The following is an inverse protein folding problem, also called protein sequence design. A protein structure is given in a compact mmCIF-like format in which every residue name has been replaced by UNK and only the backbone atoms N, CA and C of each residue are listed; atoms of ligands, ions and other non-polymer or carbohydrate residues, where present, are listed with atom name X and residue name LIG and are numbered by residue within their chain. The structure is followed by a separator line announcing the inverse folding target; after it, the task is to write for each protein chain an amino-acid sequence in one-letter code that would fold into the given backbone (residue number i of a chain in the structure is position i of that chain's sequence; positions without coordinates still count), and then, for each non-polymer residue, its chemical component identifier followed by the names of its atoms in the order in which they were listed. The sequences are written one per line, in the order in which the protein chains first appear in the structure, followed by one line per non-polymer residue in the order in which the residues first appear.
data_IF_788580207196
#
_entry.id   IF_788580207196
#
_cell.length_a   1.000
_cell.length_b   1.000
_cell.length_c   1.000
_cell.angle_alpha   90.00
_cell.angle_beta   90.00
_cell.angle_gamma   90.00
#
_symmetry.space_group_name_H-M   'P 1'
#
loop_
_entity.id
_entity.type
_entity.pdbx_description
1 polymer ?
#
# COMPACT_ATOMS: atom_id res chain seq x y z
N UNK A 1 -13.19 37.83 16.94
CA UNK A 1 -13.27 36.63 17.30
C UNK A 1 -13.41 35.84 16.56
N UNK A 2 -12.17 35.02 16.18
CA UNK A 2 -11.05 34.68 16.69
C UNK A 2 -11.55 32.87 16.37
N UNK A 3 -11.38 32.14 15.90
CA UNK A 3 -9.60 32.05 14.84
C UNK A 3 -9.48 30.29 14.61
N UNK A 4 -8.51 30.07 13.71
CA UNK A 4 -8.18 28.89 13.31
C UNK A 4 -8.23 27.58 13.92
N UNK A 5 -7.74 26.44 13.06
CA UNK A 5 -7.61 25.10 13.28
C UNK A 5 -6.96 24.87 11.82
N UNK A 6 -5.36 25.25 11.36
CA UNK A 6 -4.64 24.35 10.72
C UNK A 6 -4.68 23.19 11.63
N UNK A 7 -4.83 21.49 11.42
CA UNK A 7 -4.23 20.69 11.46
C UNK A 7 -3.32 20.11 10.68
N UNK A 8 -2.03 20.49 10.82
CA UNK A 8 -0.80 19.65 10.04
C UNK A 8 -0.83 18.42 10.94
N UNK A 9 -0.61 17.30 10.02
CA UNK A 9 -0.08 16.16 10.62
C UNK A 9 1.20 15.57 9.38
N UNK A 10 2.28 16.15 9.09
CA UNK A 10 3.52 15.87 8.32
C UNK A 10 4.61 15.65 9.71
N UNK A 11 5.00 14.08 10.13
CA UNK A 11 5.94 13.52 10.55
C UNK A 11 5.93 12.36 10.67
N UNK A 12 7.03 11.60 9.71
CA UNK A 12 8.39 11.54 10.03
C UNK A 12 9.07 11.72 9.19
N UNK A 13 10.31 11.91 8.59
CA UNK A 13 11.52 11.39 7.70
C UNK A 13 12.31 12.22 6.70
N UNK A 14 12.59 13.42 7.67
CA UNK A 14 13.30 13.84 7.47
C UNK A 14 14.96 13.57 7.52
N UNK A 15 15.91 12.84 6.59
CA UNK A 15 17.08 12.16 6.36
C UNK A 15 17.68 13.02 4.57
N UNK A 16 18.38 13.79 5.30
CA UNK A 16 19.50 14.99 4.26
C UNK A 16 20.29 14.26 3.28
N UNK A 17 20.35 14.22 2.19
CA UNK A 17 20.93 14.15 0.87
C UNK A 17 20.53 15.64 -0.22
N UNK A 18 21.36 16.11 -0.59
CA UNK A 18 21.38 17.25 -1.74
C UNK A 18 20.76 16.80 -2.86
N UNK A 19 20.30 17.94 -3.52
CA UNK A 19 19.59 17.87 -5.10
C UNK A 19 20.61 17.59 -6.23
N UNK A 20 20.81 16.56 -6.54
CA UNK A 20 21.40 16.45 -8.37
C UNK A 20 20.18 15.39 -8.32
N UNK A 21 19.88 15.39 -9.52
CA UNK A 21 18.92 14.49 -10.16
C UNK A 21 17.87 14.64 -10.18
N UNK A 22 16.85 15.99 -10.55
CA UNK A 22 15.62 16.07 -11.12
C UNK A 22 15.60 16.28 -12.63
N UNK A 23 15.86 15.34 -13.23
CA UNK A 23 15.38 15.54 -14.59
C UNK A 23 15.33 14.26 -15.28
N UNK A 24 14.19 14.02 -15.13
CA UNK A 24 13.67 13.35 -16.08
C UNK A 24 12.67 12.36 -15.00
N UNK A 25 11.77 11.28 -15.77
CA UNK A 25 10.27 10.29 -15.14
C UNK A 25 9.51 11.49 -14.26
N UNK A 26 8.60 11.86 -14.94
CA UNK A 26 6.58 11.66 -14.19
C UNK A 26 6.25 11.73 -15.77
N UNK A 27 5.38 10.93 -16.32
CA UNK A 27 4.61 11.01 -16.78
C UNK A 27 3.77 9.81 -17.23
N UNK A 28 3.41 9.07 -15.97
CA UNK A 28 2.52 8.27 -15.49
C UNK A 28 1.78 8.55 -14.36
N UNK A 29 0.12 8.67 -15.06
CA UNK A 29 -1.07 9.21 -13.68
C UNK A 29 -2.27 9.27 -14.68
N UNK A 30 -2.99 7.91 -15.03
CA UNK A 30 -4.61 8.33 -14.83
C UNK A 30 -5.56 9.00 -15.45
N UNK A 31 -5.63 8.74 -16.70
CA UNK A 31 -7.27 8.88 -17.43
C UNK A 31 -8.11 8.92 -15.75
N UNK A 32 -9.38 10.14 -15.96
CA UNK A 32 -10.25 10.02 -15.57
C UNK A 32 -11.11 10.99 -16.54
N UNK A 33 -11.90 9.83 -17.18
CA UNK A 33 -12.58 10.79 -18.13
C UNK A 33 -14.10 11.68 -16.98
N UNK A 34 -14.02 13.17 -17.61
CA UNK A 34 -14.88 13.86 -17.28
C UNK A 34 -15.43 14.44 -18.25
N UNK A 35 -16.62 13.95 -18.90
CA UNK A 35 -17.72 14.63 -20.34
C UNK A 35 -18.25 15.81 -19.52
N UNK A 36 -18.14 16.35 -19.86
CA UNK A 36 -19.18 18.26 -20.15
C UNK A 36 -18.85 18.95 -21.04
N UNK A 37 -20.36 19.63 -21.08
CA UNK A 37 -20.64 20.21 -22.63
C UNK A 37 -19.89 21.35 -23.06
N UNK A 38 -20.61 21.66 -24.19
CA UNK A 38 -20.28 23.00 -24.77
C UNK A 38 -19.03 24.50 -24.92
N UNK A 39 -18.14 24.03 -25.79
CA UNK A 39 -18.39 25.82 -27.04
C UNK A 39 -17.19 26.38 -26.23
N UNK A 40 -16.11 26.28 -27.21
CA UNK A 40 -15.72 27.51 -27.62
C UNK A 40 -13.53 26.32 -28.15
N UNK A 41 -13.24 26.50 -29.27
CA UNK A 41 -12.50 26.21 -29.83
C UNK A 41 -10.99 26.85 -29.54
N UNK A 42 -10.11 26.78 -28.37
CA UNK A 42 -8.94 27.50 -28.16
C UNK A 42 -8.23 26.82 -28.44
N UNK A 43 -7.65 27.07 -29.88
CA UNK A 43 -6.30 26.20 -30.50
C UNK A 43 -5.08 27.02 -29.72
N UNK A 44 -4.62 26.39 -28.72
CA UNK A 44 -3.29 26.86 -27.50
C UNK A 44 -2.14 25.77 -29.00
N UNK A 45 -2.05 27.15 -29.75
CA UNK A 45 -0.32 27.23 -30.47
C UNK A 45 0.56 27.24 -28.94
N UNK A 46 0.89 25.75 -28.38
CA UNK A 46 1.69 25.57 -27.31
C UNK A 46 3.00 26.18 -28.22
N UNK A 47 3.38 27.33 -28.15
CA UNK A 47 4.73 27.67 -28.32
C UNK A 47 5.84 26.87 -27.76
N UNK A 48 6.46 25.93 -27.50
CA UNK A 48 7.56 25.75 -26.41
C UNK A 48 8.84 26.17 -26.30
N UNK A 49 9.22 27.30 -25.60
CA UNK A 49 10.04 28.25 -25.22
C UNK A 49 11.01 27.18 -24.21
N UNK A 50 11.91 26.35 -25.26
CA UNK A 50 12.71 25.47 -24.73
C UNK A 50 14.20 26.08 -24.46
N UNK A 51 14.26 26.80 -23.94
CA UNK A 51 15.89 27.93 -23.58
C UNK A 51 16.87 27.75 -24.87
N UNK A 52 17.30 28.39 -25.53
CA UNK A 52 18.38 28.61 -26.08
C UNK A 52 19.30 28.64 -25.11
N UNK A 53 20.21 27.56 -25.14
CA UNK A 53 20.98 27.49 -24.15
C UNK A 53 22.55 28.03 -25.46
N UNK A 54 22.50 29.64 -24.99
CA UNK A 54 23.23 29.89 -25.44
C UNK A 54 24.96 29.59 -25.57
N UNK A 55 25.38 28.00 -26.02
CA UNK A 55 26.23 27.67 -26.02
C UNK A 55 26.99 28.50 -27.49
N UNK A 56 27.66 29.47 -27.33
CA UNK A 56 29.02 30.27 -27.93
C UNK A 56 29.64 28.96 -27.58
N UNK A 57 29.91 28.23 -28.58
CA UNK A 57 30.75 27.09 -28.26
C UNK A 57 31.76 27.91 -29.33
N UNK A 58 32.54 28.74 -29.23
CA UNK A 58 34.16 28.79 -29.95
C UNK A 58 34.11 28.86 -31.37
N UNK A 59 33.61 30.08 -31.94
CA UNK A 59 33.21 30.44 -32.95
C UNK A 59 34.94 31.50 -33.83
N UNK A 60 36.09 30.12 -33.44
CA UNK A 60 36.99 30.51 -34.00
C UNK A 60 37.61 29.28 -34.89
N UNK A 61 37.15 28.43 -35.01
CA UNK A 61 37.49 27.46 -35.81
C UNK A 61 37.33 28.00 -37.09
N UNK A 62 38.96 28.51 -37.59
CA UNK A 62 38.96 29.09 -38.84
C UNK A 62 39.42 30.39 -39.54
N UNK A 63 39.44 31.48 -38.06
CA UNK A 63 40.32 32.30 -38.09
C UNK A 63 41.89 32.17 -38.07
N UNK A 64 42.24 31.93 -39.93
CA UNK A 64 43.88 32.07 -39.51
C UNK A 64 43.91 33.44 -38.90
N UNK A 65 44.83 33.32 -38.19
CA UNK A 65 45.73 34.66 -37.23
C UNK A 65 47.02 35.22 -38.48
N UNK A 66 46.96 35.74 -39.31
CA UNK A 66 47.95 36.18 -39.92
C UNK A 66 49.13 37.02 -39.46
N UNK A 67 49.97 36.64 -38.87
CA UNK A 67 51.37 37.24 -38.26
C UNK A 67 51.97 38.08 -39.42
N UNK A 68 51.82 39.92 -38.90
CA UNK A 68 52.57 41.08 -40.11
C UNK A 68 53.74 40.60 -39.36
N UNK A 69 54.99 40.44 -39.84
CA UNK A 69 56.26 40.74 -40.01
C UNK A 69 56.74 41.61 -39.93
N UNK A 70 56.42 42.43 -40.99
CA UNK A 70 56.53 43.72 -41.10
C UNK A 70 56.45 44.81 -40.45
N UNK A 71 54.86 44.93 -40.01
CA UNK A 71 54.56 45.71 -39.15
C UNK A 71 55.47 45.52 -37.46
N UNK A 72 55.76 44.50 -37.28
CA UNK A 72 56.52 44.11 -36.31
C UNK A 72 57.88 44.71 -36.24
N UNK A 73 58.85 44.81 -37.66
CA UNK A 73 59.93 45.10 -37.40
C UNK A 73 59.96 46.81 -37.85
N UNK A 74 59.31 47.11 -37.86
CA UNK A 74 59.01 48.62 -38.31
C UNK A 74 58.24 49.47 -36.83
N UNK A 75 57.72 48.48 -35.62
CA UNK A 75 57.42 48.90 -34.51
C UNK A 75 59.62 48.63 -33.68
N UNK A 76 59.45 48.06 -33.94
CA UNK A 76 60.97 47.81 -33.52
C UNK A 76 62.52 48.83 -33.80
N UNK A 77 62.06 48.78 -34.89
CA UNK A 77 62.98 50.03 -35.38
C UNK A 77 62.59 51.05 -34.83
N UNK A 78 61.63 51.83 -34.82
CA UNK A 78 60.96 52.91 -34.39
C UNK A 78 61.29 53.25 -33.22
N UNK A 79 61.62 52.05 -32.06
CA UNK A 79 62.11 51.83 -30.38
C UNK A 79 63.66 51.78 -30.60
N UNK A 80 64.41 52.07 -31.87
CA UNK A 80 65.63 51.90 -31.78
C UNK A 80 66.57 51.21 -32.14
N UNK A 81 66.20 49.28 -32.37
CA UNK A 81 66.68 48.50 -32.53
C UNK A 81 66.98 48.61 -34.15
N UNK A 82 68.14 48.02 -34.65
CA UNK A 82 68.71 47.74 -35.91
C UNK A 82 67.59 47.01 -36.97
N UNK A 83 67.73 46.85 -37.87
CA UNK A 83 66.75 46.54 -38.95
C UNK A 83 67.03 44.90 -38.86
N UNK A 84 68.33 44.95 -38.58
CA UNK A 84 68.88 42.87 -38.49
C UNK A 84 68.55 42.26 -37.35
N UNK A 85 68.32 43.29 -36.01
CA UNK A 85 68.14 42.68 -34.77
C UNK A 85 66.42 42.34 -34.74
N UNK A 86 65.76 43.70 -35.28
CA UNK A 86 64.10 43.46 -35.39
C UNK A 86 64.01 42.00 -36.54
N UNK A 87 65.00 41.74 -37.22
CA UNK A 87 64.35 40.67 -38.13
C UNK A 87 64.63 39.37 -37.35
N UNK A 88 65.55 39.06 -36.76
CA UNK A 88 66.12 38.44 -35.51
C UNK A 88 65.11 37.76 -34.92
N UNK A 89 64.37 39.12 -33.82
CA UNK A 89 63.83 38.63 -32.85
C UNK A 89 62.16 38.29 -33.35
N UNK A 90 61.64 39.12 -34.26
CA UNK A 90 60.25 38.50 -35.09
C UNK A 90 60.82 37.24 -35.71
N UNK A 91 61.58 36.71 -36.70
CA UNK A 91 62.23 35.14 -36.82
C UNK A 91 62.11 34.25 -35.37
N UNK A 92 62.76 35.07 -34.33
CA UNK A 92 62.34 33.56 -33.72
C UNK A 92 60.32 33.75 -32.98
N UNK A 93 59.95 34.42 -32.73
CA UNK A 93 58.34 34.78 -32.70
C UNK A 93 57.20 34.29 -33.23
N UNK A 94 58.15 34.01 -34.93
CA UNK A 94 57.53 33.55 -35.46
C UNK A 94 57.85 32.03 -35.55
N UNK A 95 58.58 31.57 -35.51
CA UNK A 95 58.91 30.12 -34.90
C UNK A 95 57.98 29.30 -33.73
N UNK A 96 58.55 30.30 -32.46
CA UNK A 96 57.09 30.13 -31.80
C UNK A 96 55.89 30.01 -31.64
N UNK A 97 55.20 30.62 -32.78
CA UNK A 97 53.81 31.40 -33.00
C UNK A 97 53.48 30.12 -34.27
N UNK A 98 54.01 29.56 -34.66
CA UNK A 98 54.02 28.58 -35.48
C UNK A 98 54.17 27.19 -35.36
N UNK A 99 55.10 27.25 -34.44
CA UNK A 99 55.11 25.49 -32.99
C UNK A 99 54.22 25.82 -32.19
N UNK A 100 53.40 26.58 -31.72
CA UNK A 100 52.20 27.07 -30.84
C UNK A 100 50.98 26.62 -31.10
N UNK A 101 50.80 27.12 -32.56
CA UNK A 101 49.74 27.15 -33.57
C UNK A 101 49.64 25.61 -33.82
N UNK A 102 50.52 24.90 -33.93
CA UNK A 102 50.21 23.36 -34.18
C UNK A 102 50.47 22.49 -32.79
N UNK A 103 50.66 22.98 -31.94
CA UNK A 103 50.09 22.70 -30.92
C UNK A 103 48.56 22.39 -30.78
N UNK A 104 48.10 24.04 -30.47
CA UNK A 104 46.44 24.25 -30.52
C UNK A 104 45.66 23.68 -31.55
N UNK A 105 46.46 23.53 -32.44
CA UNK A 105 45.64 22.59 -33.74
C UNK A 105 44.99 21.14 -33.38
N UNK A 106 46.21 20.73 -32.92
CA UNK A 106 46.65 19.02 -32.52
C UNK A 106 45.62 19.14 -30.80
N UNK A 107 45.55 20.10 -30.11
CA UNK A 107 44.22 20.02 -28.99
C UNK A 107 43.23 20.44 -29.19
N UNK A 108 43.39 20.84 -30.46
CA UNK A 108 41.61 21.22 -30.62
C UNK A 108 40.80 19.93 -31.13
N UNK A 109 40.21 20.00 -30.57
CA UNK A 109 38.80 18.43 -31.18
C UNK A 109 38.45 19.54 -32.43
N UNK A 110 38.31 18.68 -33.56
CA UNK A 110 37.90 18.87 -34.71
C UNK A 110 35.95 19.04 -34.20
N UNK A 111 35.36 19.56 -35.08
CA UNK A 111 33.74 19.31 -35.23
C UNK A 111 33.53 18.36 -36.07
N UNK A 112 34.81 17.27 -36.78
CA UNK A 112 34.31 16.13 -36.62
C UNK A 112 34.13 14.85 -35.82
N UNK A 113 35.23 15.21 -35.06
CA UNK A 113 36.11 14.36 -34.09
C UNK A 113 34.28 14.50 -33.26
N UNK A 114 34.53 15.86 -32.71
CA UNK A 114 32.93 15.86 -31.87
C UNK A 114 31.47 15.43 -31.94
N UNK A 115 31.52 15.27 -33.01
CA UNK A 115 30.32 14.65 -33.82
C UNK A 115 30.13 13.30 -33.73
N UNK A 116 31.09 12.77 -34.13
CA UNK A 116 31.27 10.94 -34.19
C UNK A 116 31.16 10.84 -32.62
N UNK A 117 31.91 11.39 -31.66
CA UNK A 117 31.84 11.05 -30.15
C UNK A 117 30.38 11.46 -29.65
N UNK A 118 29.75 12.20 -30.32
CA UNK A 118 28.28 12.53 -29.83
C UNK A 118 27.32 11.34 -30.40
N UNK A 119 27.66 11.42 -31.25
CA UNK A 119 26.46 10.28 -32.28
C UNK A 119 26.78 8.87 -31.55
N UNK A 120 27.97 8.31 -31.17
CA UNK A 120 28.35 7.01 -29.83
C UNK A 120 27.87 7.15 -28.64
N UNK A 121 27.79 8.24 -28.05
CA UNK A 121 26.87 8.65 -27.07
C UNK A 121 25.52 8.18 -26.78
N UNK A 122 25.03 8.95 -28.37
CA UNK A 122 24.02 8.53 -27.99
C UNK A 122 23.04 7.33 -28.41
N UNK A 123 24.15 6.33 -29.11
CA UNK A 123 23.45 4.79 -29.46
C UNK A 123 23.84 4.51 -28.16
N UNK A 124 24.90 4.15 -27.75
CA UNK A 124 24.99 3.98 -26.13
C UNK A 124 23.69 4.59 -25.32
N UNK A 125 23.35 5.55 -25.17
CA UNK A 125 21.99 6.15 -24.85
C UNK A 125 20.69 5.08 -25.35
N UNK A 126 20.13 4.87 -26.92
CA UNK A 126 19.67 4.47 -26.80
C UNK A 126 19.46 3.05 -26.74
N UNK A 127 20.73 2.41 -27.14
CA UNK A 127 20.56 1.00 -26.17
C UNK A 127 20.44 0.42 -24.48
N UNK A 128 20.98 1.60 -23.91
CA UNK A 128 20.58 1.39 -22.45
C UNK A 128 19.01 1.87 -22.54
N UNK A 129 18.34 2.72 -23.10
CA UNK A 129 16.98 2.87 -23.31
C UNK A 129 15.84 1.53 -23.00
N UNK A 130 16.43 0.97 -24.45
CA UNK A 130 16.11 -0.39 -25.23
C UNK A 130 15.85 -1.29 -23.81
N UNK A 131 17.06 -1.68 -23.10
CA UNK A 131 17.22 -2.41 -22.25
C UNK A 131 16.58 -2.07 -20.91
N UNK A 132 16.33 -0.72 -20.62
CA UNK A 132 15.42 -0.49 -19.39
C UNK A 132 14.10 -0.82 -20.18
N UNK A 133 13.78 -0.90 -21.18
CA UNK A 133 12.27 -1.24 -21.40
C UNK A 133 11.91 -2.21 -21.55
N UNK A 134 12.80 -2.95 -21.92
CA UNK A 134 13.27 -4.77 -21.21
C UNK A 134 12.74 -5.30 -20.63
N UNK A 135 13.52 -4.81 -19.49
CA UNK A 135 13.87 -5.03 -18.22
C UNK A 135 12.47 -4.66 -17.75
N UNK A 136 11.61 -3.86 -17.56
CA UNK A 136 10.38 -3.11 -17.11
C UNK A 136 9.73 -3.71 -17.41
N UNK A 137 9.52 -4.44 -19.01
CA UNK A 137 8.58 -5.04 -19.45
C UNK A 137 8.37 -6.55 -19.27
N UNK A 138 9.64 -7.96 -18.78
CA UNK A 138 9.32 -8.57 -18.85
C UNK A 138 9.86 -8.94 -17.09
N UNK A 139 10.56 -8.38 -16.55
CA UNK A 139 10.21 -8.23 -14.75
C UNK A 139 8.74 -7.89 -14.48
N UNK A 140 8.67 -6.48 -14.44
CA UNK A 140 7.23 -5.80 -14.07
C UNK A 140 6.40 -6.75 -14.75
N UNK A 141 5.95 -7.28 -15.55
CA UNK A 141 5.09 -8.23 -16.19
C UNK A 141 5.44 -9.80 -15.39
N UNK A 142 6.56 -10.39 -14.87
CA UNK A 142 6.15 -11.52 -14.18
C UNK A 142 5.90 -11.08 -12.55
N UNK A 143 6.59 -10.13 -11.96
CA UNK A 143 5.99 -10.11 -10.82
C UNK A 143 4.46 -9.41 -10.64
N UNK A 144 3.81 -8.51 -12.11
CA UNK A 144 2.40 -8.48 -11.63
C UNK A 144 1.90 -9.79 -11.70
N UNK A 145 2.45 -10.34 -12.64
CA UNK A 145 1.61 -12.04 -12.64
C UNK A 145 1.62 -12.56 -11.20
N UNK A 146 2.62 -12.95 -10.81
CA UNK A 146 2.85 -13.42 -9.10
C UNK A 146 2.33 -13.06 -8.24
N UNK A 147 1.91 -11.38 -8.35
CA UNK A 147 1.40 -10.58 -7.37
C UNK A 147 -0.30 -10.82 -7.22
N UNK A 148 -1.13 -10.71 -8.60
CA UNK A 148 -2.09 -11.34 -9.01
C UNK A 148 -2.56 -12.59 -8.26
N UNK A 149 -1.58 -13.91 -8.68
CA UNK A 149 -1.51 -15.31 -8.24
C UNK A 149 -1.48 -15.30 -6.88
N UNK A 150 -0.83 -14.65 -5.96
CA UNK A 150 -0.46 -14.10 -4.58
C UNK A 150 -1.80 -13.70 -4.04
N UNK A 151 -2.44 -12.80 -4.62
CA UNK A 151 -3.73 -12.17 -4.26
C UNK A 151 -4.75 -13.07 -4.16
N UNK A 152 -4.81 -13.87 -5.56
CA UNK A 152 -5.80 -14.95 -5.48
C UNK A 152 -5.58 -16.02 -4.31
N UNK A 153 -4.57 -16.90 -4.26
CA UNK A 153 -4.70 -17.19 -3.05
C UNK A 153 -4.56 -16.87 -1.59
N UNK A 154 -3.98 -15.72 -1.82
CA UNK A 154 -4.95 -15.25 -0.25
C UNK A 154 -6.51 -15.57 0.31
N UNK A 155 -6.80 -14.75 -0.94
CA UNK A 155 -8.12 -14.57 -0.93
C UNK A 155 -8.90 -16.22 -1.14
N UNK A 156 -7.97 -16.98 -1.93
CA UNK A 156 -8.73 -18.59 -1.42
C UNK A 156 -8.47 -19.17 -0.31
N UNK A 157 -7.57 -18.68 0.44
CA UNK A 157 -6.93 -19.18 1.90
C UNK A 157 -8.14 -18.56 2.96
N UNK A 158 -8.58 -17.34 2.70
CA UNK A 158 -8.97 -16.27 3.80
C UNK A 158 -10.59 -17.22 3.36
N UNK A 159 -10.86 -17.61 2.89
CA UNK A 159 -12.71 -17.88 1.98
C UNK A 159 -12.52 -19.28 2.77
N UNK A 160 -11.80 -20.40 2.72
CA UNK A 160 -10.97 -21.55 3.80
C UNK A 160 -11.33 -21.70 4.84
N UNK A 161 -10.54 -20.18 5.30
CA UNK A 161 -10.50 -20.02 6.88
C UNK A 161 -11.65 -19.89 7.24
N UNK A 162 -12.68 -18.64 6.61
CA UNK A 162 -13.93 -18.43 7.06
C UNK A 162 -14.75 -19.67 7.19
N UNK A 163 -14.76 -20.65 6.23
CA UNK A 163 -15.17 -21.64 6.09
C UNK A 163 -15.51 -22.63 7.37
N UNK A 164 -14.04 -23.15 7.57
CA UNK A 164 -13.65 -23.63 8.65
C UNK A 164 -14.02 -23.57 9.79
N UNK A 165 -13.94 -22.02 10.19
CA UNK A 165 -14.10 -21.54 11.51
C UNK A 165 -16.32 -21.61 11.91
N UNK A 166 -16.76 -21.13 10.45
CA UNK A 166 -18.18 -21.35 10.27
C UNK A 166 -18.27 -22.89 10.99
N UNK A 167 -18.11 -23.71 9.88
CA UNK A 167 -18.03 -25.13 10.30
C UNK A 167 -17.83 -25.85 11.47
N UNK A 168 -16.76 -25.45 12.46
CA UNK A 168 -16.29 -25.61 13.76
C UNK A 168 -17.87 -24.97 14.67
N UNK A 169 -17.97 -23.70 14.58
CA UNK A 169 -18.94 -22.96 15.65
C UNK A 169 -20.05 -23.70 15.28
N UNK A 170 -20.21 -23.78 14.34
CA UNK A 170 -21.70 -24.65 14.02
C UNK A 170 -21.52 -26.10 14.67
N UNK A 171 -20.34 -26.76 14.51
CA UNK A 171 -20.62 -28.18 15.63
C UNK A 171 -20.52 -27.82 17.00
N UNK A 172 -19.84 -26.82 17.44
CA UNK A 172 -19.98 -26.53 18.82
C UNK A 172 -21.43 -25.87 19.45
N UNK A 173 -22.14 -25.19 18.60
CA UNK A 173 -23.38 -25.19 18.69
C UNK A 173 -24.52 -26.24 19.19
N UNK A 174 -24.05 -27.21 17.56
CA UNK A 174 -24.47 -28.73 18.13
C UNK A 174 -24.64 -29.08 18.98
N UNK A 175 -23.24 -29.30 19.65
CA UNK A 175 -23.45 -30.00 20.76
C UNK A 175 -23.47 -29.41 21.71
N UNK A 176 -23.45 -27.92 22.57
CA UNK A 176 -24.09 -27.57 23.25
C UNK A 176 -25.58 -28.08 23.18
N UNK A 177 -26.26 -27.58 22.02
CA UNK A 177 -27.90 -28.13 22.18
C UNK A 177 -28.10 -29.53 22.53
N UNK A 178 -27.21 -30.35 22.39
CA UNK A 178 -27.16 -32.03 22.47
C UNK A 178 -27.28 -32.09 24.63
N UNK A 179 -26.43 -31.25 24.79
CA UNK A 179 -25.77 -31.72 26.57
C UNK A 179 -27.13 -30.49 26.90
N UNK A 180 -27.33 -29.05 26.63
CA UNK A 180 -28.89 -28.55 27.22
C UNK A 180 -29.84 -29.65 27.19
N UNK A 181 -30.60 -30.16 26.20
CA UNK A 181 -31.42 -31.44 25.58
C UNK A 181 -31.22 -32.65 26.77
N UNK A 182 -29.92 -32.66 26.67
CA UNK A 182 -29.68 -34.08 27.99
C UNK A 182 -29.96 -33.28 29.50
N UNK A 183 -29.64 -32.48 29.86
CA UNK A 183 -29.73 -31.43 31.27
C UNK A 183 -31.51 -31.97 31.39
N UNK A 184 -31.86 -31.24 30.22
CA UNK A 184 -33.64 -31.25 30.66
C UNK A 184 -34.35 -32.25 30.94
N UNK A 185 -33.91 -33.44 29.84
CA UNK A 185 -33.99 -34.57 29.77
C UNK A 185 -34.67 -35.33 31.04
N UNK A 186 -33.10 -34.84 31.88
CA UNK A 186 -32.70 -35.08 33.25
C UNK A 186 -33.67 -34.58 34.38
N UNK A 187 -33.59 -33.23 34.02
CA UNK A 187 -34.55 -32.98 34.73
C UNK A 187 -35.83 -32.90 34.77
N UNK A 188 -36.68 -32.97 33.95
CA UNK A 188 -38.11 -33.28 33.37
C UNK A 188 -38.22 -35.11 33.32
N UNK A 189 -36.83 -36.06 34.21
CA UNK A 189 -37.29 -37.23 34.45
C UNK A 189 -37.67 -37.32 35.80
N UNK A 190 -36.32 -36.29 36.61
CA UNK A 190 -36.69 -36.48 38.21
C UNK A 190 -38.23 -35.81 38.29
N UNK A 191 -38.30 -34.87 37.41
CA UNK A 191 -40.13 -34.04 38.10
C UNK A 191 -40.55 -35.29 38.14
N UNK A 192 -40.96 -35.92 37.17
CA UNK A 192 -41.95 -36.60 36.48
C UNK A 192 -42.23 -37.92 38.02
N UNK A 193 -40.97 -38.29 38.49
CA UNK A 193 -40.27 -38.63 39.49
C UNK A 193 -40.48 -39.14 40.53
N UNK A 194 -41.21 -37.41 40.91
CA UNK A 194 -41.72 -36.74 41.81
C UNK A 194 -42.73 -36.45 42.34
N UNK A 195 -43.92 -36.32 40.75
CA UNK A 195 -44.96 -36.42 40.95
C UNK A 195 -45.48 -37.88 40.89
N UNK A 196 -44.84 -38.84 40.31
CA UNK A 196 -45.80 -40.17 40.82
C UNK A 196 -45.35 -40.46 42.20
N UNK A 197 -44.17 -39.75 43.08
CA UNK A 197 -44.13 -40.45 44.29
C UNK A 197 -45.40 -39.51 45.22
N UNK A 198 -45.40 -38.20 44.74
CA UNK A 198 -46.87 -37.68 45.46
C UNK A 198 -47.62 -37.94 45.33
N UNK A 199 -48.06 -38.27 44.28
CA UNK A 199 -49.53 -39.02 43.88
C UNK A 199 -49.73 -40.13 44.17
N UNK A 200 -48.83 -40.89 44.59
CA UNK A 200 -49.11 -42.45 45.44
C UNK A 200 -49.02 -42.30 46.49
N UNK A 201 -47.90 -40.80 47.53
CA UNK A 201 -48.13 -40.55 48.59
C UNK A 201 -49.70 -39.77 48.88
N UNK A 202 -50.14 -38.90 48.46
CA UNK A 202 -51.95 -38.56 48.26
C UNK A 202 -52.53 -39.78 48.03
N UNK A 203 -52.61 -40.48 47.41
CA UNK A 203 -53.58 -41.95 47.42
C UNK A 203 -53.63 -42.67 48.36
N UNK A 204 -52.73 -43.15 49.35
CA UNK A 204 -52.15 -43.48 50.51
C UNK A 204 -52.91 -42.69 51.69
N UNK A 205 -52.50 -42.13 51.61
CA UNK A 205 -53.18 -40.59 52.48
C UNK A 205 -54.86 -40.50 52.72
N UNK A 206 -55.31 -40.54 50.84
CA UNK A 206 -56.50 -40.72 51.21
C UNK A 206 -57.63 -41.66 51.51
N UNK A 207 -56.47 -42.97 51.40
CA UNK A 207 -56.94 -44.16 51.75
C UNK A 207 -56.79 -44.88 52.75
N UNK A 208 -56.21 -44.21 53.77
CA UNK A 208 -55.89 -44.30 55.10
C UNK A 208 -57.56 -43.34 55.52
N UNK A 209 -57.43 -42.11 55.28
CA UNK A 209 -58.52 -41.13 55.92
C UNK A 209 -59.75 -41.73 55.39
N UNK A 210 -59.91 -42.80 54.38
CA UNK A 210 -61.18 -43.25 54.16
C UNK A 210 -61.77 -44.56 55.26
N UNK A 211 -60.53 -45.21 55.49
CA UNK A 211 -60.84 -46.82 56.44
C UNK A 211 -60.62 -45.73 57.74
N UNK A 212 -60.04 -44.86 58.52
CA UNK A 212 -60.36 -44.05 59.46
C UNK A 212 -62.08 -43.39 59.71
N UNK A 213 -62.37 -42.94 58.78
CA UNK A 213 -63.90 -42.69 58.75
C UNK A 213 -64.66 -43.55 58.79
N UNK A 214 -64.59 -45.12 58.32
CA UNK A 214 -65.24 -46.11 58.43
C UNK A 214 -65.39 -46.49 59.62
N UNK A 215 -64.03 -46.89 60.76
CA UNK A 215 -63.90 -47.24 61.51
C UNK A 215 -64.44 -46.34 62.47
N UNK A 216 -64.60 -45.28 62.60
CA UNK A 216 -65.26 -44.03 63.49
C UNK A 216 -66.95 -43.53 63.52
N UNK A 217 -67.16 -43.72 62.35
CA UNK A 217 -68.53 -44.50 61.81
C UNK A 217 -68.80 -45.41 62.54
N UNK A 218 -68.69 -46.81 62.34
CA UNK A 218 -68.89 -48.08 62.83
C UNK A 218 -68.54 -48.20 64.77
N UNK A 219 -67.65 -47.11 65.47
CA UNK A 219 -67.52 -47.19 66.74
C UNK A 219 -68.65 -46.26 66.77
N UNK A 220 -68.82 -44.66 66.40
CA UNK A 220 -70.39 -43.98 67.18
C UNK A 220 -71.37 -45.38 67.31
N UNK A 221 -71.82 -45.78 65.99
CA UNK A 221 -73.08 -46.30 65.98
C UNK A 221 -72.92 -47.32 66.65
N UNK A 222 -72.00 -48.38 67.46
CA UNK A 222 -71.58 -49.47 68.51
C UNK A 222 -71.99 -48.42 69.71
N UNK A 223 -71.85 -47.47 69.66
CA UNK A 223 -71.63 -46.58 71.19
C UNK A 223 -73.12 -46.17 71.84
N UNK A 224 -73.89 -45.50 70.53
CA UNK A 224 -75.49 -45.59 70.54
C UNK A 224 -76.24 -46.47 70.46
N UNK A 225 -75.81 -47.77 70.14
CA UNK A 225 -76.39 -48.94 70.77
C UNK A 225 -76.35 -49.41 71.50
N UNK A 226 -75.20 -49.41 72.16
CA UNK A 226 -74.48 -49.72 73.88
C UNK A 226 -75.22 -48.34 74.65
N UNK A 227 -75.50 -47.40 74.43
CA UNK A 227 -76.39 -46.66 75.37
C UNK A 227 -77.85 -46.65 75.40
N UNK A 228 -78.71 -47.04 74.02
CA UNK A 228 -79.83 -47.41 74.13
C UNK A 228 -80.14 -48.83 74.75
N UNK A 229 -79.16 -49.81 74.71
CA UNK A 229 -79.89 -50.66 75.27
C UNK A 229 -79.19 -51.01 76.97
N UNK A 230 -78.42 -50.09 77.11
CA UNK A 230 -78.02 -49.55 78.59
C UNK A 230 -79.87 -48.78 79.25
N UNK A 231 -80.34 -47.82 78.36
CA UNK A 231 -81.19 -47.02 78.54
C UNK A 231 -82.83 -47.87 79.09
N UNK A 232 -82.59 -49.13 78.03
CA UNK A 232 -83.78 -49.85 77.72
C UNK A 232 -83.78 -51.44 79.13
N UNK A 233 -82.10 -51.28 79.55
CA UNK A 233 -82.16 -52.17 80.61
C UNK A 233 -82.31 -51.63 82.07
N UNK A 234 -82.23 -50.18 82.55
CA UNK A 234 -82.90 -49.59 83.61
C UNK A 234 -84.53 -49.08 82.74
N UNK A 235 -84.89 -49.20 82.38
CA UNK A 235 -86.68 -48.84 81.99
C UNK A 235 -87.62 -49.96 82.21
N UNK A 236 -86.90 -51.25 81.80
CA UNK A 236 -87.30 -52.46 82.27
C UNK A 236 -87.35 -53.06 83.79
#
# INVERSE_FOLDING_TARGET
MGGHSCLSIWSYGRGTMEPMLRSSYSCVRRMHAVQRPRGRVCTVLCVSSSHTHNRTVFSSVGKKLYFDTHAVVQILEARGFTTQQSEMIVSALLKIMNSNMDLVYQDMVTKVQQEISLQQVMSHIASAKKDMIILEKSEFSALRTENEKLKSELEQLKKQLTYTDNERKLLELRTEIVEMHSQQDRAQTQTKRKIDTEVAGLKTMLESHKLDSIKYLAGSVFTCLTIALGFYRLWM
#
